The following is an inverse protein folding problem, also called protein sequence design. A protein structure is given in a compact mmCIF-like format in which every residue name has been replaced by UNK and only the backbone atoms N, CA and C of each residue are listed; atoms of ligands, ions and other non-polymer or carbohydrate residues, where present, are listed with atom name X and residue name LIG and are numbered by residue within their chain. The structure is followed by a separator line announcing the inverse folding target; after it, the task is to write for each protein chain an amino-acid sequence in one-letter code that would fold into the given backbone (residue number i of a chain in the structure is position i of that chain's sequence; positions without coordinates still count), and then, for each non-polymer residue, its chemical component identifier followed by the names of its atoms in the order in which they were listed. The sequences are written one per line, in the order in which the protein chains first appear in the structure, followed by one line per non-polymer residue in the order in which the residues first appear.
data_IF_574660762702
#
_entry.id   IF_574660762702
#
_cell.length_a   1.000
_cell.length_b   1.000
_cell.length_c   1.000
_cell.angle_alpha   90.00
_cell.angle_beta   90.00
_cell.angle_gamma   90.00
#
_symmetry.space_group_name_H-M   'P 1'
#
loop_
_entity.id
_entity.type
_entity.pdbx_description
1 polymer ?
#
# COMPACT_ATOMS: atom_id res chain seq x y z
N UNK A 1 41.72 -4.58 10.12
CA UNK A 1 40.35 -4.04 10.19
C UNK A 1 40.33 -2.57 11.40
N UNK A 2 40.28 -1.89 11.63
CA UNK A 2 40.11 -1.09 12.47
C UNK A 2 38.73 -1.44 13.72
N UNK A 3 39.03 -1.26 14.69
CA UNK A 3 38.20 -1.35 15.64
C UNK A 3 36.36 -0.70 15.71
N UNK A 4 36.74 0.16 14.88
CA UNK A 4 35.50 0.66 14.80
C UNK A 4 34.76 0.08 13.20
N UNK A 5 35.27 -0.23 12.36
CA UNK A 5 34.94 -0.95 11.13
C UNK A 5 34.68 -2.10 11.71
N UNK A 6 35.31 -3.00 12.45
CA UNK A 6 34.48 -4.09 13.23
C UNK A 6 33.20 -4.24 14.13
N UNK A 7 33.08 -3.09 15.08
CA UNK A 7 31.69 -2.78 15.09
C UNK A 7 30.55 -2.54 14.51
N UNK A 8 30.81 -1.76 13.51
CA UNK A 8 30.07 -1.69 12.12
C UNK A 8 29.62 -2.75 11.33
N UNK A 9 30.55 -3.66 11.09
CA UNK A 9 30.15 -4.88 10.76
C UNK A 9 29.22 -5.66 11.50
N UNK A 10 29.78 -5.82 12.51
CA UNK A 10 28.67 -6.71 13.61
C UNK A 10 26.97 -6.02 13.96
N UNK A 11 27.16 -4.59 13.86
CA UNK A 11 26.04 -4.18 14.24
C UNK A 11 25.07 -4.02 12.89
N UNK A 12 25.74 -4.31 11.94
CA UNK A 12 25.28 -4.24 10.09
C UNK A 12 24.70 -5.89 10.23
N UNK A 13 24.84 -6.57 11.14
CA UNK A 13 24.26 -8.52 11.01
C UNK A 13 23.12 -8.12 11.80
N UNK A 14 22.78 -7.39 12.37
CA UNK A 14 21.64 -7.25 13.88
C UNK A 14 20.94 -6.89 13.11
N UNK A 15 19.56 -7.59 14.02
CA UNK A 15 17.88 -6.73 13.27
C UNK A 15 18.33 -5.40 13.60
N UNK A 16 17.50 -5.16 13.07
CA UNK A 16 17.28 -3.60 13.38
C UNK A 16 15.98 -2.80 14.44
N UNK A 17 15.45 -4.03 15.22
CA UNK A 17 14.91 -3.73 16.70
C UNK A 17 16.02 -3.33 17.32
N UNK A 18 17.16 -4.69 17.51
CA UNK A 18 18.63 -4.48 18.43
C UNK A 18 19.04 -3.25 18.02
N UNK A 19 19.46 -2.74 16.84
CA UNK A 19 20.27 -1.36 16.49
C UNK A 19 19.26 -0.85 17.17
N UNK A 20 18.04 -0.28 16.51
CA UNK A 20 17.46 0.55 17.38
C UNK A 20 17.50 0.49 19.44
N UNK A 21 17.21 0.04 19.49
CA UNK A 21 17.88 -0.51 21.06
C UNK A 21 19.08 0.28 21.53
N UNK A 22 20.38 -0.08 20.79
CA UNK A 22 21.50 0.09 21.03
C UNK A 22 21.25 1.58 20.79
N UNK A 23 20.92 2.41 19.62
CA UNK A 23 20.94 3.60 19.54
C UNK A 23 20.64 4.52 21.10
N UNK A 24 20.04 3.57 21.48
CA UNK A 24 19.09 4.55 22.61
C UNK A 24 20.10 4.70 24.08
N UNK A 25 20.93 3.62 23.85
CA UNK A 25 22.03 3.57 24.90
C UNK A 25 22.90 4.54 25.39
N UNK A 26 23.53 5.44 24.49
CA UNK A 26 24.63 6.25 24.27
C UNK A 26 24.73 7.20 23.26
N UNK A 27 25.49 8.72 23.69
CA UNK A 27 25.36 9.69 22.26
C UNK A 27 26.37 9.06 21.48
N UNK A 28 27.31 7.93 21.73
CA UNK A 28 28.33 7.63 20.76
C UNK A 28 27.55 6.38 19.74
N UNK A 29 26.83 5.45 20.62
CA UNK A 29 25.97 4.44 19.30
C UNK A 29 25.11 5.31 18.55
N UNK A 30 24.51 6.26 19.49
CA UNK A 30 23.27 7.14 18.67
C UNK A 30 23.74 7.78 17.48
N UNK A 31 25.24 8.23 17.26
CA UNK A 31 26.24 9.36 15.89
C UNK A 31 26.37 8.30 14.96
N UNK A 32 27.17 6.74 15.56
CA UNK A 32 27.55 5.66 14.82
C UNK A 32 26.07 5.36 13.58
N UNK A 33 24.99 5.31 14.73
CA UNK A 33 23.70 4.38 14.02
C UNK A 33 23.20 5.35 13.12
N UNK A 34 23.28 6.94 13.22
CA UNK A 34 22.16 7.92 12.48
C UNK A 34 23.63 8.39 11.87
N UNK A 35 24.56 8.06 11.54
CA UNK A 35 25.34 7.90 10.36
C UNK A 35 24.73 7.44 9.14
N UNK A 36 24.96 8.12 7.78
CA UNK A 36 24.58 8.27 6.58
C UNK A 36 25.86 7.02 6.35
N UNK A 37 27.16 6.52 6.34
CA UNK A 37 27.77 5.56 6.04
C UNK A 37 27.23 4.41 6.77
N UNK A 38 27.07 4.45 8.19
CA UNK A 38 26.24 3.14 8.30
C UNK A 38 25.13 2.73 7.61
N UNK A 39 24.66 3.30 7.60
CA UNK A 39 22.77 3.38 6.91
C UNK A 39 22.97 2.80 5.68
N UNK A 40 23.92 3.74 5.11
CA UNK A 40 24.11 2.97 3.24
C UNK A 40 24.83 1.40 3.52
N UNK A 41 25.93 1.51 3.94
CA UNK A 41 26.55 -0.21 4.51
C UNK A 41 25.60 -0.95 5.07
N UNK A 42 24.26 -0.78 5.89
CA UNK A 42 23.49 -1.61 6.18
C UNK A 42 22.26 -2.30 5.27
N UNK A 43 21.84 -0.97 4.75
CA UNK A 43 20.75 -1.56 3.17
C UNK A 43 21.78 -2.00 2.43
N UNK A 44 22.87 -1.53 2.01
CA UNK A 44 23.32 -2.05 1.06
C UNK A 44 23.50 -3.94 1.51
N UNK A 45 24.00 -4.22 2.38
CA UNK A 45 23.90 -5.80 2.79
C UNK A 45 22.94 -6.05 3.15
N UNK A 46 22.12 -5.81 3.50
CA UNK A 46 20.51 -6.30 3.60
C UNK A 46 20.04 -6.23 2.66
N UNK A 47 20.14 -5.47 1.37
CA UNK A 47 19.50 -5.45 -0.27
C UNK A 47 18.13 -6.66 -0.14
N UNK A 48 19.26 -7.75 -0.07
CA UNK A 48 18.43 -9.07 -0.04
C UNK A 48 17.69 -9.89 1.17
N UNK A 49 17.84 -8.85 1.86
CA UNK A 49 17.40 -9.91 3.36
C UNK A 49 15.52 -9.38 3.63
N UNK A 50 14.94 -10.21 3.87
CA UNK A 50 13.35 -10.30 4.38
C UNK A 50 12.99 -9.16 4.86
N UNK A 51 11.79 -8.59 4.82
CA UNK A 51 11.30 -7.33 5.57
C UNK A 51 9.90 -7.39 5.57
N UNK A 52 9.35 -7.23 7.06
CA UNK A 52 8.05 -7.88 7.31
C UNK A 52 7.03 -6.29 6.68
N UNK A 53 5.72 -7.40 6.51
CA UNK A 53 4.57 -6.37 5.77
C UNK A 53 3.50 -7.16 6.20
N UNK A 54 2.59 -6.16 5.84
CA UNK A 54 0.85 -6.67 6.34
C UNK A 54 0.01 -6.33 4.99
N UNK A 55 -0.86 -7.09 4.76
CA UNK A 55 -2.36 -6.38 4.34
C UNK A 55 -2.87 -6.10 5.36
N UNK A 56 -2.75 -4.63 5.59
CA UNK A 56 -4.30 -3.89 6.36
C UNK A 56 -5.53 -3.90 6.07
N UNK A 57 -6.68 -4.24 6.00
CA UNK A 57 -7.58 -3.56 5.39
C UNK A 57 -8.66 -3.43 6.57
N UNK A 58 -9.80 -2.59 6.19
CA UNK A 58 -10.63 -1.41 6.66
C UNK A 58 -12.00 -2.22 7.33
N UNK A 59 -12.34 -2.33 8.93
CA UNK A 59 -13.58 -2.15 8.99
C UNK A 59 -13.73 -0.76 9.73
N UNK A 60 -15.05 -0.46 9.66
CA UNK A 60 -15.60 0.59 10.96
C UNK A 60 -15.53 0.22 11.90
N UNK A 61 -14.64 0.77 12.64
CA UNK A 61 -14.39 0.00 14.22
C UNK A 61 -13.31 -0.73 14.36
N UNK A 62 -12.66 -1.58 13.61
CA UNK A 62 -11.99 -2.45 13.19
C UNK A 62 -10.99 -2.42 12.68
N UNK A 63 -9.35 -2.59 12.92
CA UNK A 63 -8.77 -3.08 11.94
C UNK A 63 -8.60 -4.29 11.66
N UNK A 64 -8.42 -4.84 10.08
CA UNK A 64 -8.42 -6.19 9.96
C UNK A 64 -6.65 -6.28 9.73
N UNK A 65 -6.28 -7.05 10.12
CA UNK A 65 -5.10 -7.45 9.40
C UNK A 65 -5.52 -8.64 8.53
N UNK A 66 -5.11 -8.87 7.23
CA UNK A 66 -5.46 -10.20 6.50
C UNK A 66 -4.59 -11.23 6.17
N UNK A 67 -3.04 -10.22 5.73
CA UNK A 67 -2.55 -10.79 5.93
C UNK A 67 -1.02 -10.25 6.19
N UNK A 68 -0.80 -10.78 7.70
CA UNK A 68 0.82 -10.63 8.23
C UNK A 68 1.87 -11.33 8.33
N UNK A 69 3.10 -10.82 7.36
CA UNK A 69 4.67 -11.28 7.47
C UNK A 69 5.16 -10.17 8.07
N UNK A 70 5.80 -11.73 8.67
CA UNK A 70 6.69 -11.58 10.33
C UNK A 70 7.87 -12.49 10.26
N UNK A 71 8.61 -12.60 11.32
CA UNK A 71 10.05 -13.09 11.84
C UNK A 71 10.92 -12.89 10.75
N UNK A 72 10.73 -11.83 9.98
CA UNK A 72 11.86 -11.44 8.72
C UNK A 72 12.85 -11.09 9.11
N UNK A 73 14.24 -11.41 8.66
CA UNK A 73 15.79 -11.13 8.97
C UNK A 73 15.76 -9.33 9.50
N UNK A 74 15.24 -8.54 8.54
CA UNK A 74 15.56 -6.81 8.44
C UNK A 74 15.34 -6.54 9.98
N UNK A 75 14.07 -6.77 10.48
CA UNK A 75 13.72 -5.95 11.40
C UNK A 75 13.50 -7.17 12.86
N UNK A 76 13.51 -8.48 12.39
CA UNK A 76 13.39 -9.45 13.55
C UNK A 76 12.25 -9.25 14.24
N UNK A 77 11.42 -9.06 13.80
CA UNK A 77 9.79 -9.20 14.44
C UNK A 77 9.62 -10.33 15.23
N UNK A 78 8.80 -10.63 16.36
CA UNK A 78 7.97 -11.56 16.51
C UNK A 78 6.69 -11.77 16.39
N UNK A 79 5.52 -10.23 15.93
CA UNK A 79 4.52 -10.37 15.95
C UNK A 79 4.40 -9.32 14.49
N UNK A 80 3.22 -9.84 13.85
CA UNK A 80 2.80 -9.27 12.59
C UNK A 80 3.12 -7.76 12.48
N UNK A 81 3.33 -6.83 11.40
CA UNK A 81 3.14 -5.18 11.57
C UNK A 81 1.96 -4.86 11.79
N UNK A 82 0.72 -5.39 11.24
CA UNK A 82 -0.86 -5.13 12.37
C UNK A 82 -0.75 -5.02 13.71
N UNK A 83 -0.06 -5.54 14.68
CA UNK A 83 0.13 -5.71 16.00
C UNK A 83 0.83 -4.11 16.18
N UNK A 84 1.05 -3.59 15.38
CA UNK A 84 1.94 -2.27 15.64
C UNK A 84 1.07 -0.72 15.87
N UNK A 85 -0.13 -1.26 14.54
CA UNK A 85 -1.01 -0.32 14.65
C UNK A 85 -2.25 -0.37 15.56
N UNK A 86 -2.37 -1.31 16.61
CA UNK A 86 -3.28 -1.57 17.75
C UNK A 86 -3.69 -0.72 19.25
N UNK A 87 -2.27 0.66 18.55
CA UNK A 87 -2.48 0.98 19.96
C UNK A 87 -3.55 2.25 20.12
N UNK A 88 -3.88 2.81 19.12
CA UNK A 88 -5.70 3.23 18.76
C UNK A 88 -6.80 2.76 20.14
N UNK A 89 -6.74 2.07 20.89
CA UNK A 89 -7.70 0.98 21.45
C UNK A 89 -7.93 1.80 22.99
N UNK A 90 -7.10 2.76 23.44
CA UNK A 90 -7.40 3.56 24.63
C UNK A 90 -7.75 4.85 24.80
N UNK A 91 -8.69 4.90 23.84
CA UNK A 91 -9.25 6.29 23.86
C UNK A 91 -10.71 6.72 23.58
N UNK A 92 -11.30 7.91 23.83
CA UNK A 92 -12.70 8.13 23.19
C UNK A 92 -13.00 7.98 21.55
N UNK A 93 -12.77 7.20 21.00
CA UNK A 93 -13.07 6.96 19.62
C UNK A 93 -13.88 6.31 19.73
N UNK A 94 -15.11 6.95 18.44
CA UNK A 94 -15.93 6.40 17.89
C UNK A 94 -16.13 5.67 16.66
N UNK A 95 -14.86 5.81 15.34
CA UNK A 95 -14.50 5.12 14.32
C UNK A 95 -13.07 5.46 14.37
N UNK A 96 -12.39 4.35 13.94
CA UNK A 96 -10.72 4.27 12.97
C UNK A 96 -10.71 3.89 12.06
N UNK A 97 -10.12 4.17 11.26
CA UNK A 97 -9.97 4.06 9.77
C UNK A 97 -8.40 3.70 9.21
N UNK A 98 -7.87 3.14 8.61
CA UNK A 98 -6.31 3.00 8.19
C UNK A 98 -6.88 3.79 6.40
N UNK A 99 -6.64 4.97 6.38
CA UNK A 99 -6.53 5.12 4.94
C UNK A 99 -6.08 5.29 3.99
N UNK A 100 -4.54 5.02 4.33
CA UNK A 100 -3.29 5.07 3.57
C UNK A 100 -2.09 4.34 4.12
N UNK A 101 -1.48 3.26 3.16
CA UNK A 101 -0.15 2.95 3.65
C UNK A 101 1.06 3.22 3.02
N UNK A 102 2.20 4.11 3.00
CA UNK A 102 2.98 4.01 2.12
C UNK A 102 4.44 4.13 2.71
N UNK A 103 5.19 3.59 2.64
CA UNK A 103 6.79 3.68 2.82
C UNK A 103 7.01 3.69 4.28
N UNK A 104 6.74 2.92 5.36
CA UNK A 104 6.39 2.69 6.54
C UNK A 104 5.71 3.76 7.34
N UNK A 105 4.95 4.20 6.69
CA UNK A 105 3.50 5.57 7.23
C UNK A 105 2.33 4.99 7.40
N UNK A 106 2.13 5.87 8.29
CA UNK A 106 0.28 5.18 7.71
C UNK A 106 -0.74 6.25 7.89
N UNK A 107 -2.02 6.47 7.10
CA UNK A 107 -2.58 7.71 7.06
C UNK A 107 -3.66 7.20 8.23
N UNK A 108 -4.19 7.14 8.63
CA UNK A 108 -5.42 7.15 9.58
C UNK A 108 -6.43 8.17 9.59
N UNK A 109 -7.24 8.06 9.82
CA UNK A 109 -9.02 8.52 9.94
C UNK A 109 -9.20 8.35 11.15
N UNK A 110 -9.61 9.07 12.63
CA UNK A 110 -10.26 8.87 14.01
C UNK A 110 -11.51 9.34 14.05
N UNK A 111 -12.41 9.36 14.64
CA UNK A 111 -13.44 9.94 14.72
C UNK A 111 -13.74 10.02 16.51
N UNK A 112 -13.85 11.19 16.96
CA UNK A 112 -13.87 10.97 18.84
C UNK A 112 -15.57 10.69 19.06
N UNK A 113 -15.93 10.46 20.20
CA UNK A 113 -17.09 10.14 20.55
C UNK A 113 -18.35 11.27 20.20
N UNK A 114 -17.68 12.51 20.66
CA UNK A 114 -18.52 14.00 20.16
C UNK A 114 -18.13 14.00 18.54
N UNK A 115 -18.03 13.09 17.97
CA UNK A 115 -18.44 12.87 16.53
C UNK A 115 -17.04 13.94 15.88
N UNK A 116 -16.08 14.32 16.48
CA UNK A 116 -15.05 15.20 15.97
C UNK A 116 -14.02 14.30 15.03
N UNK A 117 -14.09 14.84 13.39
CA UNK A 117 -13.02 14.01 12.81
C UNK A 117 -11.62 14.93 12.86
N UNK A 118 -10.08 13.71 12.95
CA UNK A 118 -9.06 13.68 13.65
C UNK A 118 -8.44 12.87 12.30
N UNK A 119 -7.15 13.36 11.36
CA UNK A 119 -6.29 12.85 10.52
C UNK A 119 -4.96 12.87 11.31
N UNK A 120 -4.52 11.40 11.22
CA UNK A 120 -3.24 11.30 11.87
C UNK A 120 -2.35 10.44 10.29
N UNK A 121 -1.03 10.89 10.76
CA UNK A 121 -0.17 10.38 9.58
C UNK A 121 0.78 10.10 10.95
N UNK A 122 1.45 8.81 11.00
CA UNK A 122 2.47 8.25 11.47
C UNK A 122 3.12 7.00 11.25
N UNK A 123 4.32 6.70 12.15
CA UNK A 123 4.66 5.45 11.69
C UNK A 123 5.00 4.76 13.11
N UNK A 124 4.22 3.20 12.93
CA UNK A 124 3.83 2.28 13.64
C UNK A 124 5.12 1.53 14.45
N UNK A 125 5.89 1.51 13.64
CA UNK A 125 7.20 0.83 14.35
C UNK A 125 7.75 1.69 15.63
N UNK A 126 7.90 3.28 15.32
CA UNK A 126 8.05 3.73 16.21
C UNK A 126 7.70 4.59 17.45
N UNK A 127 5.96 4.29 17.00
CA UNK A 127 4.63 4.77 17.96
C UNK A 127 4.31 6.66 17.45
N UNK A 128 5.13 6.50 16.46
CA UNK A 128 5.34 7.95 16.00
C UNK A 128 3.95 8.75 15.43
N UNK A 129 3.11 9.79 15.93
CA UNK A 129 2.11 10.01 15.80
C UNK A 129 2.34 11.71 14.96
N UNK A 130 1.63 12.12 14.35
CA UNK A 130 1.14 13.14 14.14
C UNK A 130 0.16 13.85 13.43
N UNK A 131 -0.66 14.52 14.72
CA UNK A 131 -1.95 15.07 14.16
C UNK A 131 -2.27 16.13 12.77
N UNK A 132 -2.46 15.70 11.93
CA UNK A 132 -2.58 16.42 10.62
C UNK A 132 -4.13 18.30 11.33
N UNK A 133 -3.42 19.34 10.91
CA UNK A 133 -4.52 20.18 11.23
C UNK A 133 -5.49 20.50 10.03
N UNK A 134 -6.30 20.81 10.61
CA UNK A 134 -7.42 20.91 9.42
C UNK A 134 -7.19 22.02 8.36
N UNK A 135 -7.45 22.05 6.93
CA UNK A 135 -7.28 23.26 5.79
C UNK A 135 -7.71 24.37 6.64
N UNK A 136 -7.34 25.47 6.48
CA UNK A 136 -7.99 26.97 6.99
C UNK A 136 -8.96 27.30 6.16
N UNK A 137 -8.99 26.60 5.25
CA UNK A 137 -10.19 27.02 4.33
C UNK A 137 -11.56 25.98 4.80
N UNK A 138 -11.39 25.17 5.35
CA UNK A 138 -12.71 24.07 5.97
C UNK A 138 -13.02 24.62 7.42
N UNK A 139 -13.98 25.07 7.15
CA UNK A 139 -14.74 24.95 9.02
C UNK A 139 -15.22 23.27 9.00
N UNK A 140 -15.24 22.80 10.18
CA UNK A 140 -15.58 21.25 10.38
C UNK A 140 -16.75 21.04 9.97
N UNK A 141 -17.61 22.01 10.11
CA UNK A 141 -19.59 21.58 9.47
C UNK A 141 -19.30 21.42 8.08
N UNK A 142 -18.22 22.24 7.26
CA UNK A 142 -18.05 21.72 5.65
C UNK A 142 -17.36 20.55 5.65
N UNK A 143 -16.84 20.02 6.15
CA UNK A 143 -15.55 18.50 6.65
C UNK A 143 -16.87 17.75 6.55
N UNK A 144 -17.57 17.90 7.25
CA UNK A 144 -18.69 16.61 7.63
C UNK A 144 -19.89 16.64 6.24
N UNK A 145 -19.62 17.63 5.72
CA UNK A 145 -20.40 17.54 4.45
C UNK A 145 -19.77 17.26 3.11
N UNK A 146 -18.63 17.49 3.35
CA UNK A 146 -17.52 16.81 2.18
C UNK A 146 -17.68 15.29 2.38
N UNK A 147 -17.24 15.03 3.66
CA UNK A 147 -17.37 13.23 4.01
C UNK A 147 -18.35 12.35 3.39
N UNK A 148 -19.64 13.02 3.15
CA UNK A 148 -20.46 12.72 2.94
C UNK A 148 -20.93 12.70 1.24
N UNK A 149 -19.98 13.68 0.69
CA UNK A 149 -19.96 13.44 -1.02
C UNK A 149 -19.29 12.47 -1.31
N UNK A 150 -20.13 12.10 -2.71
CA UNK A 150 -19.71 10.44 -3.30
C UNK A 150 -18.43 11.16 -3.96
N UNK A 151 -17.85 12.16 -4.01
CA UNK A 151 -16.85 12.98 -5.23
C UNK A 151 -15.55 13.19 -4.03
N UNK A 152 -15.54 13.32 -2.62
CA UNK A 152 -14.69 13.85 -2.03
C UNK A 152 -13.49 12.49 -1.41
N UNK A 153 -12.29 11.85 -1.75
CA UNK A 153 -11.51 10.64 -1.23
C UNK A 153 -10.27 11.73 -0.24
N UNK A 154 -9.78 10.92 0.72
CA UNK A 154 -9.11 11.58 1.80
C UNK A 154 -7.64 10.69 2.01
N UNK A 155 -7.73 9.68 1.12
CA UNK A 155 -7.13 8.61 1.17
C UNK A 155 -5.43 8.38 0.46
N UNK A 156 -5.46 10.01 -0.01
CA UNK A 156 -4.09 10.19 -0.88
C UNK A 156 -3.11 10.07 0.87
N UNK A 157 -2.03 9.54 0.74
CA UNK A 157 -0.75 9.57 1.57
C UNK A 157 0.37 9.46 0.43
N UNK A 158 1.28 10.23 0.37
CA UNK A 158 3.12 10.35 -0.69
C UNK A 158 3.68 10.67 -0.18
N UNK A 159 5.19 9.86 -0.29
CA UNK A 159 6.23 10.26 0.30
C UNK A 159 7.22 10.89 -0.21
N UNK A 160 8.48 11.21 -0.42
CA UNK A 160 9.29 11.66 -0.73
C UNK A 160 10.65 11.03 0.00
N UNK A 161 11.63 9.95 -1.01
CA UNK A 161 12.20 8.91 -0.37
C UNK A 161 13.51 9.49 -1.20
N UNK A 162 14.91 9.44 0.16
CA UNK A 162 16.39 10.03 -0.17
C UNK A 162 17.06 9.18 0.52
N UNK A 163 18.10 8.57 0.26
CA UNK A 163 19.26 7.15 0.24
C UNK A 163 18.28 6.56 1.55
N UNK A 164 16.88 5.72 0.94
CA UNK A 164 16.10 4.39 1.65
C UNK A 164 15.29 5.00 2.47
N UNK A 165 15.06 6.27 3.19
CA UNK A 165 14.37 6.73 4.22
C UNK A 165 13.54 7.97 3.44
N UNK A 166 12.68 8.23 4.30
CA UNK A 166 11.15 9.36 3.95
C UNK A 166 11.85 10.36 4.36
N UNK A 167 12.24 11.71 3.34
CA UNK A 167 12.30 12.81 4.00
C UNK A 167 11.51 13.88 3.91
N UNK A 168 10.42 13.19 3.44
CA UNK A 168 8.82 14.27 3.22
C UNK A 168 7.69 13.40 3.07
N UNK A 169 6.19 13.79 3.94
CA UNK A 169 5.19 12.99 2.86
C UNK A 169 4.33 14.23 2.77
N UNK A 170 3.43 13.77 1.80
CA UNK A 170 2.18 15.03 1.86
C UNK A 170 1.16 13.86 1.77
N UNK A 171 -0.07 14.58 2.36
CA UNK A 171 -1.40 14.20 2.90
C UNK A 171 -2.37 15.11 1.25
N UNK A 172 -3.08 14.22 0.78
CA UNK A 172 -3.73 14.73 -0.69
C UNK A 172 -5.19 14.52 -0.03
N UNK A 173 -5.77 15.40 -0.19
CA UNK A 173 -7.44 15.57 -0.30
C UNK A 173 -7.90 15.68 -1.63
N UNK A 174 -8.74 14.91 -2.31
CA UNK A 174 -9.41 14.87 -3.67
C UNK A 174 -10.87 15.40 -3.39
N UNK A 175 -10.95 16.35 -4.34
CA UNK A 175 -12.14 16.89 -4.84
C UNK A 175 -12.38 17.10 -6.28
N UNK A 176 -13.64 16.16 -6.59
CA UNK A 176 -13.97 16.46 -8.29
C UNK A 176 -15.32 16.62 -8.59
N UNK A 177 -15.29 17.49 -9.59
CA UNK A 177 -16.56 18.66 -9.83
C UNK A 177 -17.52 17.97 -10.86
N UNK A 178 -18.91 18.41 -11.09
CA UNK A 178 -19.78 17.92 -11.88
C UNK A 178 -19.49 17.82 -13.50
N UNK A 179 -18.78 19.40 -13.66
CA UNK A 179 -18.84 19.96 -14.64
C UNK A 179 -17.37 19.97 -15.20
N UNK A 180 -16.69 19.38 -15.89
CA UNK A 180 -15.24 19.97 -16.22
C UNK A 180 -14.38 18.70 -16.55
N UNK A 181 -13.10 19.11 -16.86
CA UNK A 181 -12.02 17.95 -16.69
C UNK A 181 -11.30 18.30 -15.32
N UNK A 182 -11.40 19.14 -14.47
CA UNK A 182 -10.36 19.97 -13.50
C UNK A 182 -10.79 18.71 -12.11
N UNK A 183 -9.83 18.88 -11.49
CA UNK A 183 -9.99 18.05 -10.09
C UNK A 183 -9.19 19.36 -9.23
N UNK A 184 -9.64 19.26 -8.08
CA UNK A 184 -8.90 19.43 -7.30
C UNK A 184 -8.65 18.97 -5.92
N UNK A 185 -6.96 19.16 -5.70
CA UNK A 185 -6.08 18.32 -4.45
C UNK A 185 -5.81 19.88 -3.02
N UNK A 186 -6.64 19.24 -2.08
CA UNK A 186 -5.76 19.91 -1.17
C UNK A 186 -4.99 19.32 -0.82
N UNK A 187 -3.40 19.48 -0.87
CA UNK A 187 -2.17 19.09 -0.50
C UNK A 187 -1.92 19.70 1.13
N UNK A 188 -1.48 18.89 2.57
CA UNK A 188 -1.03 19.33 3.27
C UNK A 188 0.47 18.80 2.84
N UNK A 189 1.86 19.47 3.51
CA UNK A 189 3.11 19.04 3.59
C UNK A 189 3.71 19.22 4.75
N UNK A 190 4.62 18.13 5.15
CA UNK A 190 5.63 17.62 5.89
C UNK A 190 6.62 18.79 6.34
N UNK A 191 6.73 19.61 5.14
CA UNK A 191 7.79 20.40 4.93
C UNK A 191 7.99 21.56 5.29
N UNK A 192 6.61 22.38 5.21
CA UNK A 192 6.29 23.34 5.19
C UNK A 192 4.81 23.62 6.43
N UNK A 193 4.34 22.58 6.56
CA UNK A 193 3.37 22.29 7.93
C UNK A 193 2.11 22.97 7.27
N UNK A 194 1.77 23.06 6.28
CA UNK A 194 0.71 24.12 6.07
C UNK A 194 0.03 23.43 4.77
N UNK A 195 -1.58 23.82 4.38
CA UNK A 195 -2.42 23.52 3.41
C UNK A 195 -2.08 24.06 2.22
N UNK A 196 -2.27 23.60 1.10
CA UNK A 196 -2.07 24.18 -0.61
C UNK A 196 -3.35 23.77 -1.12
N UNK A 197 -3.87 24.42 -1.65
CA UNK A 197 -4.86 24.09 -2.86
C UNK A 197 -4.13 24.44 -4.37
N UNK A 198 -4.59 22.94 -4.33
CA UNK A 198 -4.14 22.84 -6.30
C UNK A 198 -5.36 22.47 -6.93
N UNK A 199 -5.38 22.70 -8.33
CA UNK A 199 -6.06 23.14 -9.34
C UNK A 199 -5.36 21.97 -10.64
N UNK A 200 -5.74 20.69 -11.38
CA UNK A 200 -5.15 20.01 -12.16
C UNK A 200 -6.36 19.58 -13.30
N UNK A 201 -5.67 19.36 -14.69
CA UNK A 201 -6.51 19.04 -15.81
C UNK A 201 -6.14 17.62 -15.60
N UNK A 202 -7.54 16.87 -15.16
CA UNK A 202 -7.82 15.60 -15.19
C UNK A 202 -8.96 15.19 -16.51
N UNK A 203 -8.50 14.51 -17.53
CA UNK A 203 -9.44 13.95 -18.56
C UNK A 203 -10.38 12.95 -17.70
N UNK A 204 -11.56 12.72 -17.80
CA UNK A 204 -12.42 11.88 -16.78
C UNK A 204 -12.77 11.98 -15.46
N UNK A 205 -12.26 12.99 -14.84
CA UNK A 205 -12.40 13.38 -13.48
C UNK A 205 -13.62 12.93 -13.12
N UNK A 206 -14.92 13.09 -13.78
CA UNK A 206 -16.32 12.42 -13.69
C UNK A 206 -16.45 10.84 -13.08
N UNK A 207 -15.20 10.01 -12.82
CA UNK A 207 -15.57 8.70 -12.69
C UNK A 207 -14.82 8.83 -11.28
N UNK A 208 -13.90 9.75 -10.55
CA UNK A 208 -13.88 9.62 -8.97
C UNK A 208 -14.79 9.46 -8.28
N UNK A 209 -14.71 8.40 -7.40
CA UNK A 209 -15.62 8.14 -6.23
C UNK A 209 -15.19 8.12 -4.75
N UNK A 210 -15.86 8.71 -4.28
CA UNK A 210 -14.72 9.11 -2.20
C UNK A 210 -14.52 7.60 -2.05
N UNK A 211 -14.81 6.19 -2.42
CA UNK A 211 -14.86 5.30 -1.88
C UNK A 211 -13.19 4.59 -2.82
N UNK A 212 -12.55 5.14 -4.16
CA UNK A 212 -11.47 4.69 -4.77
C UNK A 212 -9.71 4.99 -3.55
N UNK A 213 -9.61 4.20 -3.75
CA UNK A 213 -8.61 4.14 -2.77
C UNK A 213 -7.13 4.37 -3.69
N UNK A 214 -6.04 5.41 -2.87
CA UNK A 214 -4.82 5.64 -3.95
C UNK A 214 -3.99 4.90 -3.57
N UNK A 215 -2.78 4.21 -4.63
CA UNK A 215 -1.44 3.77 -4.32
C UNK A 215 -0.36 4.61 -4.73
N UNK A 216 -0.19 4.77 -3.40
CA UNK A 216 1.29 5.62 -3.77
C UNK A 216 2.79 4.92 -3.87
N UNK A 217 3.54 5.55 -4.99
CA UNK A 217 4.73 4.95 -5.41
C UNK A 217 5.71 6.32 -6.10
N UNK A 218 6.76 6.36 -5.54
CA UNK A 218 8.08 7.05 -6.00
C UNK A 218 7.71 8.58 -6.48
N UNK A 219 6.83 8.98 -5.31
CA UNK A 219 6.12 10.59 -5.34
C UNK A 219 4.99 10.38 -6.10
N UNK A 220 4.11 9.63 -6.54
CA UNK A 220 3.13 9.32 -7.50
C UNK A 220 2.20 9.11 -7.09
N UNK A 221 0.99 9.54 -6.78
CA UNK A 221 -0.61 8.73 -6.43
C UNK A 221 -1.26 8.29 -7.67
N UNK A 222 -1.52 6.99 -7.69
CA UNK A 222 -2.21 6.15 -8.12
C UNK A 222 -3.71 5.49 -8.31
N UNK A 223 -4.77 6.28 -9.08
CA UNK A 223 -6.12 5.69 -8.52
C UNK A 223 -6.87 5.06 -9.81
N UNK A 224 -7.68 3.97 -9.09
CA UNK A 224 -7.94 3.26 -9.95
C UNK A 224 -9.93 3.36 -9.81
N UNK A 225 -10.98 3.58 -10.97
CA UNK A 225 -12.06 3.16 -10.78
C UNK A 225 -12.40 2.48 -11.30
N UNK A 226 -13.54 1.44 -11.29
CA UNK A 226 -14.02 0.12 -11.37
C UNK A 226 -14.55 0.76 -12.93
N UNK A 227 -15.30 1.63 -12.96
CA UNK A 227 -15.64 1.76 -15.16
C UNK A 227 -14.82 2.30 -15.64
N UNK A 228 -13.51 2.31 -15.26
CA UNK A 228 -12.73 2.80 -16.29
C UNK A 228 -11.74 1.92 -16.40
N UNK A 229 -11.06 1.35 -18.02
CA UNK A 229 -10.19 0.81 -18.73
C UNK A 229 -9.28 1.75 -18.41
N UNK A 230 -8.67 2.30 -17.21
CA UNK A 230 -7.56 3.33 -17.23
C UNK A 230 -7.83 3.49 -15.64
N UNK A 231 -6.08 3.72 -15.52
CA UNK A 231 -5.78 4.26 -13.79
C UNK A 231 -5.46 5.74 -14.14
N UNK A 232 -4.94 6.49 -13.36
CA UNK A 232 -4.78 7.85 -13.19
C UNK A 232 -3.39 8.04 -12.34
N UNK A 233 -2.81 9.17 -12.69
CA UNK A 233 -1.67 9.21 -11.91
C UNK A 233 -1.35 10.49 -12.24
N UNK A 234 -0.79 10.97 -11.05
CA UNK A 234 -0.19 12.12 -10.34
C UNK A 234 1.16 12.80 -9.78
N UNK A 235 2.02 13.19 -10.21
CA UNK A 235 3.02 13.30 -9.48
C UNK A 235 2.66 14.69 -8.37
N UNK A 236 3.25 14.33 -7.48
CA UNK A 236 2.84 15.08 -6.26
C UNK A 236 4.15 15.72 -5.30
N UNK A 237 5.34 15.46 -6.25
CA UNK A 237 6.87 15.83 -6.11
C UNK A 237 7.61 16.38 -7.42
N UNK A 238 7.00 15.82 -8.74
CA UNK A 238 7.84 16.30 -10.19
C UNK A 238 7.34 18.12 -9.87
N UNK A 239 8.62 18.77 -10.73
CA UNK A 239 8.25 19.87 -11.27
C UNK A 239 7.68 20.03 -12.21
N UNK A 240 6.01 20.64 -12.16
CA UNK A 240 5.72 20.61 -13.83
C UNK A 240 5.44 22.02 -14.09
N UNK A 241 5.56 22.17 -15.23
CA UNK A 241 5.19 22.80 -16.27
C UNK A 241 3.67 23.13 -17.28
N UNK A 242 3.03 21.94 -16.36
CA UNK A 242 1.60 21.45 -17.56
C UNK A 242 1.12 20.64 -15.90
N UNK A 243 0.31 21.21 -15.55
CA UNK A 243 -0.66 20.72 -14.03
C UNK A 243 -2.13 20.01 -15.35
N UNK A 244 -1.20 18.66 -15.30
CA UNK A 244 -2.36 17.51 -16.04
C UNK A 244 -2.11 16.33 -15.35
N UNK A 245 -2.96 15.16 -14.97
CA UNK A 245 -2.89 14.05 -14.82
C UNK A 245 -2.40 12.98 -16.09
N UNK A 246 -1.63 12.42 -15.56
CA UNK A 246 -1.46 11.18 -16.64
C UNK A 246 -2.51 9.85 -16.67
N UNK A 247 -3.26 9.71 -17.86
CA UNK A 247 -4.49 8.48 -18.14
C UNK A 247 -3.74 7.25 -18.61
N UNK A 248 -3.36 6.40 -18.40
CA UNK A 248 -3.23 5.18 -18.95
C UNK A 248 -3.83 3.77 -18.85
N UNK A 249 -4.08 3.38 -19.91
CA UNK A 249 -5.39 2.68 -20.06
C UNK A 249 -4.52 1.28 -19.69
N UNK A 250 -5.45 0.10 -19.49
CA UNK A 250 -5.20 -0.90 -19.02
C UNK A 250 -4.75 -1.92 -20.42
N UNK A 251 -3.72 -2.86 -20.00
CA UNK A 251 -2.79 -3.56 -21.22
C UNK A 251 -4.41 -4.78 -22.09
N UNK A 252 -5.43 -4.90 -21.50
CA UNK A 252 -6.17 -5.23 -22.08
C UNK A 252 -7.98 -4.57 -22.47
N UNK A 253 -7.42 -3.42 -22.67
CA UNK A 253 -8.38 -2.52 -23.16
C UNK A 253 -9.12 -3.15 -24.59
N UNK A 254 -10.26 -3.60 -24.61
CA UNK A 254 -10.89 -4.06 -26.61
C UNK A 254 -11.10 -5.34 -26.10
N UNK A 255 -10.79 -6.10 -25.32
CA UNK A 255 -11.39 -7.49 -25.34
C UNK A 255 -12.63 -7.85 -24.72
N UNK A 256 -13.68 -8.22 -25.84
CA UNK A 256 -15.21 -7.06 -25.21
C UNK A 256 -15.61 -8.12 -24.27
N UNK A 257 -15.45 -9.78 -24.15
CA UNK A 257 -16.34 -10.88 -24.07
C UNK A 257 -16.19 -11.33 -22.70
N UNK A 258 -14.63 -11.63 -22.58
CA UNK A 258 -14.20 -12.83 -21.78
C UNK A 258 -13.86 -12.37 -19.77
N UNK A 259 -13.49 -10.88 -19.57
CA UNK A 259 -13.27 -10.79 -18.63
C UNK A 259 -14.48 -10.10 -17.46
N UNK A 260 -15.63 -10.83 -17.45
CA UNK A 260 -16.51 -10.39 -16.41
C UNK A 260 -16.51 -11.09 -15.07
N UNK A 261 -15.50 -12.02 -15.12
CA UNK A 261 -15.63 -13.39 -13.85
C UNK A 261 -13.91 -13.17 -13.28
N UNK A 262 -13.40 -12.10 -14.47
CA UNK A 262 -11.93 -12.42 -13.17
C UNK A 262 -11.71 -10.95 -12.43
N UNK A 263 -11.44 -10.77 -10.87
CA UNK A 263 -11.77 -9.55 -10.43
C UNK A 263 -10.03 -8.97 -10.83
N UNK A 264 -9.95 -8.27 -10.95
CA UNK A 264 -8.57 -6.91 -11.46
C UNK A 264 -8.07 -6.71 -9.80
N UNK A 265 -6.78 -7.02 -9.96
CA UNK A 265 -5.58 -6.68 -8.69
C UNK A 265 -4.81 -5.80 -8.88
N UNK A 266 -4.67 -4.68 -8.44
CA UNK A 266 -3.55 -3.34 -8.50
C UNK A 266 -2.48 -3.94 -7.26
N UNK A 267 -1.50 -3.78 -7.47
CA UNK A 267 -0.35 -4.00 -6.31
C UNK A 267 0.66 -3.04 -6.20
N UNK A 268 1.27 -3.08 -5.44
CA UNK A 268 2.93 -2.79 -5.43
C UNK A 268 3.86 -4.13 -5.27
N UNK A 269 5.05 -4.26 -6.16
CA UNK A 269 5.84 -5.35 -6.18
C UNK A 269 7.53 -5.00 -6.67
N UNK A 270 8.35 -5.09 -5.48
CA UNK A 270 10.00 -4.85 -6.45
C UNK A 270 9.79 -3.23 -7.21
N UNK A 271 9.02 -2.26 -6.11
CA UNK A 271 8.69 -0.54 -6.87
C UNK A 271 8.58 -0.46 -8.18
N UNK A 272 7.44 -1.47 -8.80
CA UNK A 272 6.70 -1.23 -9.58
C UNK A 272 5.41 -1.38 -9.53
N UNK A 273 4.34 -0.80 -10.02
CA UNK A 273 2.68 -1.18 -9.94
C UNK A 273 2.67 -2.07 -10.84
N UNK A 274 2.28 -3.06 -10.07
CA UNK A 274 1.40 -4.44 -10.78
C UNK A 274 0.40 -4.21 -11.27
N UNK A 275 0.10 -5.53 -12.71
CA UNK A 275 -1.61 -5.32 -12.38
C UNK A 275 -1.49 -7.06 -13.31
N UNK A 276 -3.08 -7.38 -12.70
CA UNK A 276 -3.29 -8.95 -12.68
C UNK A 276 -4.37 -8.07 -13.77
N UNK A 277 -4.60 -9.68 -15.12
CA UNK A 277 -5.45 -10.02 -15.50
C UNK A 277 -5.67 -11.25 -15.68
N UNK A 278 -6.90 -11.65 -16.03
CA UNK A 278 -6.47 -13.32 -17.14
C UNK A 278 -7.04 -13.42 -18.23
N UNK A 279 -6.44 -14.26 -19.13
CA UNK A 279 -6.37 -14.06 -20.43
C UNK A 279 -7.45 -15.73 -20.44
N UNK A 280 -8.30 -15.56 -21.17
CA UNK A 280 -9.20 -16.74 -21.76
C UNK A 280 -9.59 -17.20 -22.81
N UNK A 281 -8.49 -17.91 -23.52
CA UNK A 281 -8.15 -18.13 -25.02
C UNK A 281 -8.40 -19.84 -25.19
N UNK A 282 -9.63 -20.14 -25.86
CA UNK A 282 -9.88 -21.98 -26.31
C UNK A 282 -9.93 -22.53 -25.24
N UNK A 283 -10.54 -21.81 -24.14
CA UNK A 283 -11.06 -22.54 -22.82
C UNK A 283 -10.28 -22.45 -21.81
N UNK A 284 -8.59 -22.66 -22.31
CA UNK A 284 -7.57 -22.47 -21.15
C UNK A 284 -7.45 -20.84 -20.57
N UNK A 285 -7.52 -20.69 -19.26
CA UNK A 285 -6.98 -19.73 -18.38
C UNK A 285 -5.56 -19.55 -18.50
N UNK A 286 -5.23 -18.37 -18.16
CA UNK A 286 -4.21 -17.85 -18.32
C UNK A 286 -3.78 -16.58 -17.36
N UNK A 287 -3.24 -16.95 -16.13
CA UNK A 287 -3.01 -15.43 -15.27
C UNK A 287 -1.67 -14.62 -16.14
N UNK A 288 -2.12 -13.01 -16.03
CA UNK A 288 -1.04 -12.19 -16.39
C UNK A 288 -0.84 -11.71 -15.18
N UNK A 289 0.55 -11.15 -15.70
CA UNK A 289 1.09 -10.12 -14.53
C UNK A 289 1.82 -8.98 -15.32
N UNK A 290 1.54 -8.07 -15.10
CA UNK A 290 2.09 -6.49 -15.77
C UNK A 290 2.61 -5.69 -14.96
N UNK A 291 3.75 -4.76 -15.58
CA UNK A 291 4.41 -3.92 -14.59
C UNK A 291 4.08 -2.60 -15.18
N UNK A 292 3.98 -1.66 -14.83
CA UNK A 292 3.95 -0.22 -15.17
C UNK A 292 5.56 0.47 -15.37
N UNK A 293 5.73 0.49 -16.36
CA UNK A 293 7.18 1.05 -16.70
C UNK A 293 7.34 2.34 -17.20
N UNK A 294 6.14 3.19 -17.88
CA UNK A 294 6.39 4.57 -18.26
C UNK A 294 4.51 4.84 -18.23
N UNK A 295 4.64 6.59 -18.01
CA UNK A 295 3.55 6.71 -17.99
C UNK A 295 2.72 7.45 -18.94
N UNK A 296 3.04 6.88 -19.95
CA UNK A 296 2.09 7.41 -21.49
C UNK A 296 1.04 6.54 -21.63
N UNK A 297 0.12 7.57 -22.28
CA UNK A 297 -1.33 6.87 -22.39
C UNK A 297 -1.06 5.39 -23.65
N UNK A 298 -1.92 4.28 -23.29
CA UNK A 298 -1.63 3.42 -24.21
C UNK A 298 -1.11 1.76 -23.72
N UNK A 299 -1.08 0.78 -23.99
CA UNK A 299 -0.86 -0.25 -23.59
C UNK A 299 0.75 -0.13 -23.48
N UNK A 300 1.82 0.67 -24.09
CA UNK A 300 3.28 0.42 -24.45
C UNK A 300 3.75 0.65 -22.76
N UNK A 301 2.63 1.44 -22.01
CA UNK A 301 2.83 1.70 -20.71
C UNK A 301 3.47 0.85 -19.67
N UNK A 302 2.61 -0.42 -20.01
CA UNK A 302 2.98 -1.94 -19.84
C UNK A 302 3.64 -2.92 -20.26
N UNK A 303 4.69 -3.48 -19.22
CA UNK A 303 5.65 -4.58 -19.63
C UNK A 303 4.55 -5.66 -19.69
N UNK A 304 4.69 -6.57 -20.06
CA UNK A 304 4.47 -8.17 -19.33
C UNK A 304 5.57 -8.88 -18.78
N UNK A 305 4.84 -9.34 -17.34
CA UNK A 305 6.04 -10.03 -16.59
C UNK A 305 5.88 -11.19 -16.88
N UNK A 306 4.81 -11.57 -16.16
CA UNK A 306 4.49 -12.90 -16.10
C UNK A 306 3.13 -12.99 -17.03
N UNK A 307 3.27 -15.03 -17.84
CA UNK A 307 2.28 -14.90 -18.71
C UNK A 307 2.39 -16.60 -17.99
N UNK A 308 1.70 -17.01 -17.00
CA UNK A 308 1.45 -18.46 -16.67
C UNK A 308 0.30 -19.33 -16.33
N UNK A 309 0.19 -20.17 -16.82
CA UNK A 309 -1.34 -21.13 -16.86
C UNK A 309 -1.48 -21.62 -15.50
N UNK A 310 -1.94 -21.42 -14.87
CA UNK A 310 -2.71 -22.19 -13.60
C UNK A 310 -3.12 -23.54 -13.60
N UNK A 311 -2.70 -24.82 -14.70
CA UNK A 311 -3.21 -25.38 -15.08
C UNK A 311 -3.48 -26.20 -13.66
N UNK A 312 -2.41 -26.34 -12.39
CA UNK A 312 -2.43 -27.59 -11.58
C UNK A 312 -3.99 -27.07 -10.45
N UNK A 313 -3.95 -25.88 -10.19
CA UNK A 313 -5.25 -25.13 -9.66
C UNK A 313 -7.05 -25.61 -10.36
N UNK A 314 -6.65 -25.42 -11.90
CA UNK A 314 -7.86 -25.36 -12.38
C UNK A 314 -7.99 -27.19 -12.29
N UNK A 315 -7.04 -28.08 -12.53
CA UNK A 315 -7.26 -29.41 -12.37
C UNK A 315 -7.98 -29.99 -11.10
N UNK A 316 -7.72 -29.71 -10.13
CA UNK A 316 -8.06 -29.15 -8.22
C UNK A 316 -9.77 -28.89 -8.47
N UNK A 317 -10.39 -28.62 -9.72
CA UNK A 317 -11.84 -27.21 -9.43
C UNK A 317 -11.25 -26.18 -8.75
N UNK A 318 -9.90 -25.75 -8.18
CA UNK A 318 -9.97 -24.32 -7.61
C UNK A 318 -10.40 -23.44 -8.34
N UNK A 319 -11.30 -22.48 -7.75
CA UNK A 319 -11.79 -21.23 -8.58
C UNK A 319 -10.78 -20.11 -7.73
N UNK A 320 -9.90 -19.13 -7.98
CA UNK A 320 -9.29 -18.49 -7.38
C UNK A 320 -9.20 -17.00 -7.93
N UNK A 321 -8.76 -15.64 -7.52
CA UNK A 321 -8.30 -14.89 -7.83
C UNK A 321 -7.33 -14.16 -7.19
N UNK A 322 -6.30 -13.12 -7.82
CA UNK A 322 -5.33 -12.51 -6.98
C UNK A 322 -5.89 -11.68 -6.22
N UNK A 323 -4.86 -11.61 -4.70
CA UNK A 323 -5.20 -11.03 -4.09
C UNK A 323 -4.23 -9.91 -3.87
N UNK A 324 -2.65 -10.36 -3.55
CA UNK A 324 -1.34 -9.65 -3.51
C UNK A 324 -0.32 -9.89 -4.57
N UNK A 325 0.89 -9.01 -5.15
CA UNK A 325 1.76 -9.83 -5.57
C UNK A 325 2.93 -9.29 -3.85
N UNK A 326 3.80 -10.23 -3.60
CA UNK A 326 4.74 -9.98 -2.27
C UNK A 326 5.04 -9.06 -2.91
N UNK A 327 5.80 -7.98 -1.88
CA UNK A 327 6.05 -6.71 -1.57
C UNK A 327 7.56 -6.36 -2.67
N UNK A 328 8.15 -7.38 -2.05
CA UNK A 328 9.67 -7.52 -2.45
C UNK A 328 10.08 -8.49 -3.32
N UNK A 329 9.09 -9.98 -3.83
CA UNK A 329 9.78 -10.86 -4.38
C UNK A 329 8.67 -11.14 -5.27
N UNK A 330 9.01 -10.62 -6.53
CA UNK A 330 7.68 -10.67 -7.69
C UNK A 330 7.31 -12.31 -7.99
N UNK A 331 8.01 -13.32 -8.11
CA UNK A 331 7.81 -14.24 -7.82
C UNK A 331 6.59 -15.49 -7.10
N UNK A 332 6.54 -14.45 -5.91
CA UNK A 332 5.28 -15.16 -5.10
C UNK A 332 4.13 -14.20 -5.20
N UNK A 333 2.83 -14.84 -5.27
CA UNK A 333 1.52 -14.41 -5.84
C UNK A 333 0.90 -15.42 -4.39
N UNK A 334 -0.21 -14.54 -3.92
CA UNK A 334 -0.79 -14.53 -2.84
C UNK A 334 -2.67 -14.51 -3.52
N UNK A 335 -2.98 -15.88 -3.57
CA UNK A 335 -4.46 -15.93 -4.38
C UNK A 335 -5.26 -16.35 -3.44
N UNK A 336 -6.83 -16.09 -3.92
CA UNK A 336 -7.61 -16.47 -2.57
C UNK A 336 -8.94 -17.74 -3.26
N UNK A 337 -8.79 -18.94 -2.93
CA UNK A 337 -9.52 -19.65 -3.04
C UNK A 337 -11.25 -19.13 -2.66
N UNK A 338 -11.85 -19.01 -3.53
CA UNK A 338 -13.88 -19.06 -3.47
C UNK A 338 -14.12 -20.39 -2.96
N UNK A 339 -13.77 -21.21 -3.28
CA UNK A 339 -14.59 -22.44 -2.71
C UNK A 339 -14.30 -23.10 -1.70
N UNK A 340 -12.84 -23.23 -1.63
CA UNK A 340 -12.50 -23.91 -0.27
C UNK A 340 -12.32 -22.55 0.72
N UNK A 341 -12.34 -21.42 1.00
CA UNK A 341 -11.98 -19.95 1.62
C UNK A 341 -10.12 -20.12 2.20
N UNK A 342 -9.99 -20.62 1.46
CA UNK A 342 -8.21 -20.36 2.11
C UNK A 342 -7.52 -19.90 0.47
N UNK A 343 -6.09 -19.50 1.43
CA UNK A 343 -5.14 -18.47 0.86
C UNK A 343 -4.21 -19.59 0.33
N UNK A 344 -3.92 -19.55 -0.87
CA UNK A 344 -2.94 -20.22 -1.62
C UNK A 344 -1.63 -19.10 -1.69
N UNK A 345 -0.74 -19.79 -1.60
CA UNK A 345 0.83 -18.62 -1.85
C UNK A 345 1.04 -19.59 -2.89
N UNK A 346 0.98 -18.84 -4.38
CA UNK A 346 2.12 -19.41 -5.85
C UNK A 346 3.61 -18.69 -5.85
N UNK A 347 4.04 -19.65 -5.87
CA UNK A 347 5.56 -19.15 -6.87
C UNK A 347 5.11 -19.37 -8.29
N UNK A 348 5.66 -18.68 -8.83
CA UNK A 348 5.40 -18.27 -10.45
C UNK A 348 6.38 -19.04 -11.03
N UNK A 349 7.79 -18.81 -10.79
CA UNK A 349 8.57 -19.56 -11.69
C UNK A 349 8.91 -21.21 -11.57
N UNK A 350 8.72 -21.42 -10.19
CA UNK A 350 8.84 -23.14 -10.16
C UNK A 350 7.18 -23.79 -10.09
N UNK A 351 6.31 -22.93 -9.83
CA UNK A 351 4.74 -23.40 -10.46
C UNK A 351 4.06 -24.58 -8.44
N UNK A 352 4.83 -24.04 -8.04
CA UNK A 352 5.17 -24.90 -6.63
C UNK A 352 3.88 -23.98 -5.80
N UNK A 353 3.05 -24.51 -5.31
CA UNK A 353 1.83 -24.03 -4.50
C UNK A 353 1.61 -24.28 -3.09
N UNK A 354 1.15 -23.63 -1.47
CA UNK A 354 0.73 -24.21 -0.75
C UNK A 354 -0.05 -23.83 0.02
N UNK A 355 -1.17 -24.30 0.73
CA UNK A 355 -2.27 -23.46 0.89
C UNK A 355 -2.43 -24.00 2.79
N UNK A 356 -3.27 -22.49 2.31
CA UNK A 356 -3.06 -21.64 4.33
C UNK A 356 -4.71 -21.68 4.19
N UNK A 357 -5.26 -22.72 5.33
CA UNK A 357 -6.25 -21.99 6.26
C UNK A 357 -6.58 -20.93 7.15
N UNK A 358 -7.65 -20.25 7.29
CA UNK A 358 -7.89 -19.21 8.37
C UNK A 358 -7.73 -19.88 9.75
N UNK A 359 -6.27 -19.61 10.24
CA UNK A 359 -5.74 -20.16 11.84
C UNK A 359 -5.59 -19.48 12.56
N UNK A 360 -5.47 -19.54 13.86
CA UNK A 360 -4.76 -18.51 14.60
C UNK A 360 -3.56 -18.91 14.58
N UNK A 361 -2.80 -19.65 14.26
CA UNK A 361 -1.54 -20.17 13.98
C UNK A 361 -0.98 -19.58 13.21
N UNK A 362 0.46 -19.35 13.29
CA UNK A 362 1.68 -18.98 12.34
C UNK A 362 1.81 -20.20 11.66
N UNK A 363 2.00 -19.63 10.45
CA UNK A 363 2.53 -20.81 9.09
C UNK A 363 3.66 -20.69 8.79
N UNK A 364 4.40 -21.15 8.12
CA UNK A 364 5.85 -20.65 7.24
C UNK A 364 5.20 -20.49 5.73
N UNK A 365 6.28 -19.06 5.41
CA UNK A 365 5.58 -18.67 3.97
C UNK A 365 7.28 -19.02 3.19
N UNK A 366 6.65 -18.93 1.83
CA UNK A 366 7.67 -19.84 1.11
C UNK A 366 9.10 -18.73 1.41
N UNK A 367 9.49 -18.10 1.86
CA UNK A 367 10.78 -17.10 1.91
C UNK A 367 11.16 -17.26 3.19
N UNK A 368 10.75 -18.62 4.01
CA UNK A 368 10.99 -18.86 5.52
C UNK A 368 10.47 -17.67 6.84
N UNK A 369 9.61 -16.86 6.42
CA UNK A 369 9.28 -15.72 7.02
C UNK A 369 7.57 -16.40 7.27
N UNK A 370 6.72 -15.59 8.81
CA UNK A 370 6.45 -16.40 9.59
C UNK A 370 4.71 -15.90 8.83
N UNK A 371 3.97 -16.62 8.24
CA UNK A 371 2.79 -15.70 7.81
C UNK A 371 1.68 -16.41 8.74
N UNK A 372 0.83 -15.28 8.89
CA UNK A 372 -0.49 -15.00 9.70
C UNK A 372 -1.52 -14.88 8.78
N UNK A 373 -2.18 -15.65 9.03
CA UNK A 373 -3.69 -15.37 7.91
C UNK A 373 -4.79 -15.41 9.14
N UNK A 374 -5.45 -14.46 8.58
CA UNK A 374 -6.62 -13.89 9.37
C UNK A 374 -8.18 -13.64 8.81
N UNK A 375 -9.53 -13.15 9.14
CA UNK A 375 -10.63 -12.66 8.62
C UNK A 375 -10.24 -12.43 7.33
N UNK A 376 -9.65 -13.16 6.35
CA UNK A 376 -9.75 -12.55 5.17
C UNK A 376 -11.11 -13.07 4.79
N UNK A 377 -11.86 -14.19 4.77
CA UNK A 377 -13.40 -14.86 4.41
C UNK A 377 -14.35 -13.69 4.91
N UNK A 378 -13.78 -13.02 5.54
CA UNK A 378 -15.14 -12.24 6.62
C UNK A 378 -14.56 -10.74 5.88
N UNK A 379 -13.85 -10.31 5.28
CA UNK A 379 -13.86 -9.31 4.05
C UNK A 379 -14.01 -9.68 3.11
N UNK A 380 -13.84 -10.82 2.35
CA UNK A 380 -14.46 -11.96 1.20
C UNK A 380 -15.57 -11.62 0.94
N UNK A 381 -16.23 -11.87 1.89
CA UNK A 381 -17.96 -12.04 2.13
C UNK A 381 -18.31 -10.59 1.54
N UNK A 382 -18.05 -9.63 1.05
CA UNK A 382 -18.13 -8.17 0.71
C UNK A 382 -18.63 -8.64 -0.67
N UNK A 383 -17.45 -9.24 -1.44
CA UNK A 383 -16.81 -9.16 -2.63
C UNK A 383 -17.57 -11.09 -3.34
N UNK A 384 -18.24 -11.73 -2.42
CA UNK A 384 -18.96 -12.83 -2.91
C UNK A 384 -19.94 -12.77 -3.69
N UNK A 385 -20.49 -11.98 -4.32
CA UNK A 385 -21.09 -11.60 -5.70
C UNK A 385 -20.71 -11.47 -6.96
N UNK A 386 -21.03 -12.19 -8.28
CA UNK A 386 -20.15 -11.98 -9.35
C UNK A 386 -20.58 -10.60 -9.73
N UNK A 387 -19.98 -10.21 -10.53
CA UNK A 387 -19.69 -8.73 -11.18
C UNK A 387 -21.01 -8.42 -11.81
N UNK A 388 -21.84 -8.12 -11.37
CA UNK A 388 -23.29 -7.26 -12.12
C UNK A 388 -22.17 -6.03 -12.43
N UNK A 389 -22.65 -5.80 -13.33
CA UNK A 389 -22.61 -4.80 -14.25
C UNK A 389 -22.20 -3.19 -13.77
N UNK A 390 -22.40 -3.01 -12.69
CA UNK A 390 -22.12 -2.11 -11.69
C UNK A 390 -21.13 -2.23 -10.35
N UNK A 391 -21.15 -3.11 -10.11
CA UNK A 391 -20.42 -3.62 -8.85
C UNK A 391 -19.06 -3.69 -9.05
N UNK A 392 -17.88 -3.25 -7.83
CA UNK A 392 -16.69 -3.32 -8.07
C UNK A 392 -15.76 -4.30 -8.32
N UNK A 393 -15.39 -3.86 -9.08
CA UNK A 393 -14.36 -5.16 -10.15
C UNK A 393 -12.78 -5.31 -9.90
N UNK A 394 -12.26 -4.18 -9.12
CA UNK A 394 -10.94 -4.43 -8.55
C UNK A 394 -10.54 -5.07 -7.00
N UNK A 395 -9.83 -5.33 -6.39
CA UNK A 395 -10.01 -5.29 -4.96
C UNK A 395 -8.36 -4.50 -5.30
N UNK A 396 -8.22 -3.45 -4.05
CA UNK A 396 -7.08 -3.08 -3.65
C UNK A 396 -7.10 -3.00 -1.99
N UNK A 397 -5.88 -3.64 -1.84
CA UNK A 397 -5.10 -3.79 -0.14
C UNK A 397 -4.76 -3.18 -0.09
N UNK A 398 -5.04 -2.10 1.38
CA UNK A 398 -3.07 -1.18 1.53
C UNK A 398 -2.67 -2.05 1.92
N UNK A 399 -1.32 -2.32 0.97
CA UNK A 399 -0.13 -2.90 1.61
C UNK A 399 0.74 -2.38 2.54
N UNK A 400 1.23 -2.37 3.83
CA UNK A 400 1.93 -1.88 4.49
C UNK A 400 3.59 -2.35 4.96
N UNK A 401 4.19 -2.09 4.27
CA UNK A 401 5.53 -2.79 4.02
C UNK A 401 6.49 -1.93 5.41
N UNK A 402 6.70 -2.47 5.86
CA UNK A 402 7.81 -2.03 6.60
C UNK A 402 9.12 -1.11 6.65
N UNK A 403 9.68 -0.05 6.69
CA UNK A 403 10.80 0.74 6.23
C UNK A 403 12.15 -0.27 5.93
N UNK A 404 12.90 0.19 5.01
CA UNK A 404 14.46 -0.45 5.26
C UNK A 404 15.51 -0.09 6.28
N UNK A 405 15.01 1.22 7.05
CA UNK A 405 16.14 2.02 7.92
C UNK A 405 14.75 2.13 9.13
N UNK A 406 16.12 2.62 10.45
CA UNK A 406 15.30 3.29 11.33
C UNK A 406 14.66 4.99 10.71
N UNK A 407 13.88 4.77 10.16
CA UNK A 407 12.97 6.27 9.65
C UNK A 407 12.07 6.99 10.37
N UNK A 408 12.42 7.71 10.99
CA UNK A 408 11.70 8.90 11.70
C UNK A 408 10.35 9.34 10.89
N UNK A 409 9.08 9.94 11.94
CA UNK A 409 8.66 10.59 11.11
C UNK A 409 9.00 11.88 10.69
N UNK A 410 9.09 12.67 9.34
CA UNK A 410 8.92 13.68 8.98
C UNK A 410 8.48 15.19 9.66
N UNK A 411 8.45 15.96 10.41
CA UNK A 411 7.99 16.98 11.36
C UNK A 411 7.87 18.28 10.61
N UNK A 412 6.99 18.97 10.87
CA UNK A 412 7.44 20.73 10.14
C UNK A 412 8.25 21.11 11.35
N UNK A 413 9.34 21.71 10.95
CA UNK A 413 10.04 22.72 11.83
C UNK A 413 8.99 23.53 12.65
N UNK A 414 9.17 23.71 13.92
CA UNK A 414 8.00 24.14 15.12
C UNK A 414 8.94 25.60 14.32
N UNK A 415 7.56 26.54 13.90
CA UNK A 415 7.64 28.19 13.51
C UNK A 415 8.22 28.96 15.03
#
# INVERSE_FOLDING_TARGET
MDIQEMVLEVLARLPLKSIARFRATSKTWRSLIDSDYFRDNFISRNSSSSISWSIIQLQPHKLIEIIGHHGCKTWGLTRSPGSLVSFFVETTIRKLQVLACTDGLVLLYVEATDGTPMYYVGNPMFQEWFRIPLPHFFSLQNLQRLQNHKRFSDSGLVTKMQNGIVVSYKVVWLLTHDVGAKVDFAIYSSDTGKWEGRTVTCLRSRFWLSDDKSIALNGILHWIHDCTRSFIAYDFYGGHDDDQCSIITFPDTGVDKALLWFRRTITTSEGYIVYFNELCENGNRTLRVWRLVTYINGPEAWQLFWDVSLVSLIELGIYYFPVVMHPLNSEIIYLWSRSQKMLILYNLRTHVFSFHEETADDSKCMDGCILSFNRCSKYMKNYYFPAVTFSRNHLIFSQYVLPRWLQRLPRPQPT
#
